data_IF_711198698530
#
_entry.id   IF_711198698530
#
_cell.length_a   1.000
_cell.length_b   1.000
_cell.length_c   1.000
_cell.angle_alpha   90.00
_cell.angle_beta   90.00
_cell.angle_gamma   90.00
#
_symmetry.space_group_name_H-M   'P 1'
#
loop_
_entity.id
_entity.type
_entity.pdbx_description
1 polymer ?
#
# COMPACT_ATOMS: atom_id res chain seq x y z
N UNK A 1 -43.22 11.47 7.07
CA UNK A 1 -42.70 10.22 7.41
C UNK A 1 -41.91 9.58 5.47
N UNK A 2 -42.86 9.00 4.70
CA UNK A 2 -42.27 9.01 3.26
C UNK A 2 -41.56 9.72 2.69
N UNK A 3 -41.80 11.37 2.42
CA UNK A 3 -41.23 12.40 2.14
C UNK A 3 -39.80 12.65 2.61
N UNK A 4 -39.63 12.68 3.75
CA UNK A 4 -38.51 12.46 4.24
C UNK A 4 -37.49 11.42 3.98
N UNK A 5 -37.64 10.26 4.31
CA UNK A 5 -36.93 9.11 4.06
C UNK A 5 -36.48 9.11 2.77
N UNK A 6 -37.39 9.70 1.25
CA UNK A 6 -37.09 9.54 0.22
C UNK A 6 -35.68 10.83 0.38
N UNK A 7 -36.08 12.07 0.82
CA UNK A 7 -34.79 13.33 0.44
C UNK A 7 -33.75 12.67 1.27
N UNK A 8 -33.52 11.51 2.36
CA UNK A 8 -32.54 11.16 3.12
C UNK A 8 -31.49 10.31 2.40
N UNK A 9 -32.49 9.49 1.68
CA UNK A 9 -31.72 8.11 0.31
C UNK A 9 -31.05 8.90 -0.72
N UNK A 10 -31.68 10.30 -1.10
CA UNK A 10 -31.18 11.14 -2.46
C UNK A 10 -29.93 11.19 -1.54
N UNK A 11 -29.90 12.37 -0.41
CA UNK A 11 -28.73 13.01 0.17
C UNK A 11 -28.01 12.29 0.16
N UNK A 12 -27.90 10.52 0.94
CA UNK A 12 -26.60 9.72 0.81
C UNK A 12 -26.31 9.11 -0.71
N UNK A 13 -27.39 9.00 -1.55
CA UNK A 13 -26.84 8.88 -3.28
C UNK A 13 -25.99 9.41 -3.33
N UNK A 14 -26.53 10.93 -3.82
CA UNK A 14 -25.61 11.95 -3.77
C UNK A 14 -24.14 11.77 -2.87
N UNK A 15 -23.96 11.68 -2.21
CA UNK A 15 -22.50 11.40 -0.78
C UNK A 15 -21.82 9.97 -2.11
N UNK A 16 -22.41 9.31 -1.88
CA UNK A 16 -21.91 8.05 -2.41
C UNK A 16 -21.29 7.89 -3.90
N UNK A 17 -21.89 9.07 -4.48
CA UNK A 17 -21.46 9.11 -5.90
C UNK A 17 -20.44 9.99 -6.19
N UNK A 18 -20.37 11.37 -5.31
CA UNK A 18 -19.27 11.86 -5.27
C UNK A 18 -18.03 11.67 -4.52
N UNK A 19 -18.50 10.67 -4.04
CA UNK A 19 -17.40 9.68 -3.12
C UNK A 19 -16.10 9.14 -4.16
N UNK A 20 -16.94 8.45 -4.88
CA UNK A 20 -16.74 7.61 -5.83
C UNK A 20 -16.57 8.26 -7.30
N UNK A 21 -16.97 9.67 -7.48
CA UNK A 21 -16.35 10.34 -8.64
C UNK A 21 -15.01 9.83 -9.54
N UNK A 22 -14.13 9.50 -8.13
CA UNK A 22 -12.39 9.45 -9.35
C UNK A 22 -12.39 7.91 -9.46
N UNK A 23 -13.56 6.92 -9.46
CA UNK A 23 -13.43 5.60 -9.57
C UNK A 23 -13.89 5.26 -10.71
N UNK A 24 -15.25 6.09 -10.61
CA UNK A 24 -16.66 5.73 -11.68
C UNK A 24 -16.27 6.84 -13.06
N UNK A 25 -15.53 7.88 -12.79
CA UNK A 25 -15.38 8.70 -14.29
C UNK A 25 -13.88 8.50 -14.81
N UNK A 26 -13.32 7.39 -13.94
CA UNK A 26 -11.71 7.46 -14.13
C UNK A 26 -11.67 5.80 -14.64
N UNK A 27 -11.56 5.96 -16.37
CA UNK A 27 -11.44 4.43 -17.21
C UNK A 27 -10.96 3.24 -16.36
N UNK A 28 -9.77 3.47 -15.93
CA UNK A 28 -9.10 2.44 -14.60
C UNK A 28 -9.04 3.30 -13.59
N UNK A 29 -10.05 3.23 -12.77
CA UNK A 29 -10.39 3.80 -11.60
C UNK A 29 -10.23 2.49 -10.65
N UNK A 30 -8.57 3.31 -10.01
CA UNK A 30 -7.82 2.01 -8.92
C UNK A 30 -8.23 2.76 -7.81
N UNK A 31 -8.70 2.54 -6.49
CA UNK A 31 -8.09 2.86 -5.36
C UNK A 31 -6.92 3.36 -5.29
N UNK A 32 -6.29 4.66 -4.87
CA UNK A 32 -4.70 5.17 -5.03
C UNK A 32 -4.32 3.25 -3.79
N UNK A 33 -3.18 3.02 -4.20
CA UNK A 33 -2.36 2.12 -3.18
C UNK A 33 -2.12 2.97 -2.37
N UNK A 34 -2.48 2.75 -0.78
CA UNK A 34 -2.12 3.62 0.03
C UNK A 34 -0.80 2.38 0.58
N UNK A 35 -0.43 1.63 -0.16
CA UNK A 35 0.97 1.21 0.14
C UNK A 35 2.16 1.68 0.06
N UNK A 36 2.88 2.26 0.90
CA UNK A 36 4.28 2.85 0.76
C UNK A 36 5.27 2.42 -0.44
N UNK A 37 5.18 1.07 -0.49
CA UNK A 37 6.00 0.68 -1.37
C UNK A 37 5.25 0.51 -2.51
N UNK A 38 4.42 0.80 -2.93
CA UNK A 38 3.25 0.35 -4.20
C UNK A 38 3.09 2.02 -4.53
N UNK A 39 3.35 2.96 -3.87
CA UNK A 39 3.35 4.28 -4.35
C UNK A 39 4.03 5.03 -5.04
N UNK A 40 4.45 5.37 -6.51
CA UNK A 40 5.66 5.62 -7.11
C UNK A 40 5.63 7.14 -7.06
N UNK A 41 4.60 8.01 -6.50
CA UNK A 41 5.08 9.29 -6.07
C UNK A 41 5.87 9.17 -4.20
N UNK A 42 6.02 8.08 -3.53
CA UNK A 42 6.83 7.92 -2.65
C UNK A 42 8.29 7.65 -3.05
N UNK A 43 8.25 6.35 -4.01
CA UNK A 43 9.52 6.14 -4.67
C UNK A 43 10.40 7.73 -5.11
N UNK A 44 9.31 8.61 -5.96
CA UNK A 44 10.04 9.35 -6.60
C UNK A 44 10.80 10.04 -5.08
N UNK A 45 10.24 10.36 -4.06
CA UNK A 45 10.46 10.78 -2.76
C UNK A 45 11.54 10.21 -2.40
N UNK A 46 12.18 8.78 -2.46
CA UNK A 46 13.23 8.23 -1.93
C UNK A 46 12.81 7.61 -1.18
N UNK A 47 11.37 7.66 -0.89
CA UNK A 47 10.94 6.69 0.48
C UNK A 47 10.15 5.79 0.84
N UNK A 48 10.89 4.60 1.07
CA UNK A 48 11.53 3.36 0.99
C UNK A 48 9.72 2.74 1.71
N UNK A 49 9.90 1.60 2.16
CA UNK A 49 9.63 0.84 3.99
C UNK A 49 10.08 1.03 4.70
N UNK A 50 9.90 1.30 6.27
CA UNK A 50 9.92 1.69 7.15
C UNK A 50 11.67 0.04 7.25
N UNK A 51 11.23 -0.76 7.15
CA UNK A 51 12.16 -1.88 7.40
C UNK A 51 13.18 -2.16 6.32
N UNK A 52 13.16 -1.18 4.83
CA UNK A 52 14.45 -1.21 4.05
C UNK A 52 14.95 0.46 4.24
N UNK A 53 14.34 1.24 4.63
CA UNK A 53 15.10 2.29 5.14
C UNK A 53 16.11 2.46 6.55
N UNK A 54 15.63 1.24 6.93
CA UNK A 54 15.97 1.35 8.86
C UNK A 54 17.92 0.35 8.28
N UNK A 55 16.89 -0.85 7.44
CA UNK A 55 18.54 -1.54 6.72
C UNK A 55 19.42 -1.01 6.14
N UNK A 56 18.74 0.21 5.53
CA UNK A 56 19.66 0.98 4.76
C UNK A 56 20.36 2.02 5.67
N UNK A 57 20.15 2.54 6.48
CA UNK A 57 20.57 3.25 7.78
C UNK A 57 21.29 2.87 8.59
N UNK A 58 21.91 1.43 8.48
CA UNK A 58 22.10 0.53 9.57
C UNK A 58 23.70 0.33 8.97
N UNK A 59 24.36 0.99 10.09
CA UNK A 59 25.82 1.19 9.94
C UNK A 59 26.17 -0.27 10.50
N UNK A 60 27.30 -0.64 9.41
CA UNK A 60 27.68 -1.85 9.19
C UNK A 60 28.78 -2.06 10.69
N UNK A 61 28.63 -2.83 11.54
CA UNK A 61 29.30 -3.00 13.00
C UNK A 61 30.42 -4.08 12.18
N UNK A 62 31.49 -3.48 12.38
CA UNK A 62 32.71 -4.75 12.55
C UNK A 62 32.80 -6.03 13.29
N UNK A 63 31.96 -5.31 14.73
CA UNK A 63 32.10 -6.46 15.84
C UNK A 63 30.22 -7.05 15.91
N UNK A 64 29.44 -7.01 14.80
CA UNK A 64 28.61 -7.30 14.98
C UNK A 64 28.51 -8.65 14.74
N UNK A 65 27.97 -9.47 16.20
CA UNK A 65 27.69 -11.12 16.02
C UNK A 65 26.46 -11.49 15.14
N UNK A 66 26.83 -12.66 14.34
CA UNK A 66 26.39 -13.08 13.23
C UNK A 66 25.04 -13.76 13.80
N UNK A 67 23.53 -13.00 13.71
CA UNK A 67 22.38 -13.28 13.79
C UNK A 67 22.09 -14.44 13.39
N UNK A 68 21.55 -15.41 14.30
CA UNK A 68 21.55 -16.92 13.52
C UNK A 68 20.28 -17.10 12.73
N UNK A 69 20.58 -16.97 11.19
CA UNK A 69 19.89 -16.91 10.35
C UNK A 69 18.94 -18.03 10.81
N UNK A 70 17.54 -18.25 10.70
CA UNK A 70 16.60 -18.96 10.86
C UNK A 70 16.60 -19.41 9.07
N UNK A 71 16.86 -20.42 9.39
CA UNK A 71 16.44 -21.57 7.59
C UNK A 71 15.84 -21.58 6.98
N UNK A 72 15.29 -20.27 6.20
CA UNK A 72 14.17 -20.43 5.20
C UNK A 72 14.98 -20.43 3.55
N UNK A 73 15.99 -21.83 3.65
CA UNK A 73 16.86 -21.98 2.78
C UNK A 73 15.70 -22.63 1.85
N UNK A 74 14.51 -22.07 1.42
CA UNK A 74 13.40 -23.31 0.43
C UNK A 74 12.92 -22.27 -0.79
N UNK A 75 13.40 -21.41 -1.52
CA UNK A 75 12.57 -21.22 -2.64
C UNK A 75 13.80 -20.33 -4.06
N UNK A 76 15.46 -20.34 -3.71
CA UNK A 76 16.16 -20.02 -4.34
C UNK A 76 16.65 -21.54 -5.37
N UNK A 77 16.11 -22.78 -5.09
CA UNK A 77 17.23 -23.81 -5.27
C UNK A 77 15.77 -24.61 -6.57
N UNK A 78 14.82 -24.48 -6.85
CA UNK A 78 13.92 -25.17 -7.30
C UNK A 78 13.69 -24.54 -8.88
N UNK A 79 14.46 -23.03 -9.30
CA UNK A 79 14.70 -22.63 -10.37
C UNK A 79 15.58 -23.47 -11.30
N UNK A 80 17.15 -24.18 -10.54
CA UNK A 80 18.21 -24.34 -11.52
C UNK A 80 18.02 -25.99 -11.23
N UNK A 81 16.73 -26.36 -11.08
CA UNK A 81 17.09 -28.55 -11.86
C UNK A 81 16.14 -28.81 -12.56
#
# INVERSE_FOLDING_TARGET
MLKTILITMLIVAICIALLSVKILFKKNGRFPNTHVSGSKAMRKRGIGCVQSQDREAQIVNPHAIAERKQAETETEKTINN
#
